data_IF_449589457912
#
_entry.id   IF_449589457912
#
_cell.length_a   1.000
_cell.length_b   1.000
_cell.length_c   1.000
_cell.angle_alpha   90.00
_cell.angle_beta   90.00
_cell.angle_gamma   90.00
#
_symmetry.space_group_name_H-M   'P 1'
#
loop_
_entity.id
_entity.type
_entity.pdbx_description
1 polymer ?
#
# COMPACT_ATOMS: atom_id res chain seq x y z
N UNK A 1 1.13 -3.97 -17.65
CA UNK A 1 1.79 -3.14 -16.54
C UNK A 1 2.78 -4.35 -15.81
N UNK A 2 1.54 -5.12 -14.89
CA UNK A 2 1.51 -6.57 -14.27
C UNK A 2 2.48 -7.89 -14.77
N UNK A 3 1.82 -8.18 -16.53
CA UNK A 3 2.78 -8.76 -17.26
C UNK A 3 4.24 -8.94 -17.42
N UNK A 4 4.16 -6.76 -17.67
CA UNK A 4 5.44 -6.76 -18.26
C UNK A 4 6.19 -6.65 -16.64
N UNK A 5 5.73 -6.66 -15.84
CA UNK A 5 6.99 -5.97 -14.68
C UNK A 5 7.00 -7.48 -13.78
N UNK A 6 6.49 -8.31 -14.09
CA UNK A 6 6.34 -9.84 -13.30
C UNK A 6 6.51 -10.99 -14.18
N UNK A 7 6.18 -10.88 -15.54
CA UNK A 7 6.23 -12.13 -16.12
C UNK A 7 4.66 -12.50 -16.25
N UNK A 8 4.38 -13.19 -17.21
CA UNK A 8 3.44 -14.06 -17.56
C UNK A 8 3.03 -14.89 -16.06
N UNK A 9 3.48 -15.64 -15.80
CA UNK A 9 3.35 -17.07 -14.80
C UNK A 9 3.14 -16.17 -13.07
N UNK A 10 3.66 -15.29 -13.50
CA UNK A 10 3.01 -14.60 -11.64
C UNK A 10 2.47 -13.19 -11.85
N UNK A 11 2.41 -12.60 -13.19
CA UNK A 11 1.15 -11.50 -12.96
C UNK A 11 -0.03 -11.49 -12.26
N UNK A 12 -0.69 -12.51 -12.49
CA UNK A 12 -2.22 -12.69 -11.41
C UNK A 12 -1.67 -13.04 -10.17
N UNK A 13 -0.26 -13.24 -9.43
CA UNK A 13 -0.21 -13.29 -8.23
C UNK A 13 0.06 -11.92 -7.53
N UNK A 14 0.52 -11.21 -8.52
CA UNK A 14 1.47 -10.01 -8.16
C UNK A 14 -0.26 -9.22 -8.21
N UNK A 15 -0.83 -9.08 -9.15
CA UNK A 15 -1.94 -8.54 -9.04
C UNK A 15 -3.13 -8.48 -7.63
N UNK A 16 -3.24 -9.75 -7.34
CA UNK A 16 -3.64 -9.84 -6.31
C UNK A 16 -2.97 -9.81 -4.38
N UNK A 17 -1.71 -9.49 -4.72
CA UNK A 17 -1.15 -8.57 -3.83
C UNK A 17 -1.26 -7.09 -3.36
N UNK A 18 -1.15 -6.38 -4.51
CA UNK A 18 -1.43 -5.61 -4.33
C UNK A 18 -3.04 -4.67 -4.45
N UNK A 19 -3.98 -5.45 -5.03
CA UNK A 19 -5.24 -5.47 -4.11
C UNK A 19 -5.39 -5.63 -2.62
N UNK A 20 -4.58 -6.54 -2.49
CA UNK A 20 -4.84 -6.74 -0.50
C UNK A 20 -4.09 -5.81 0.08
N UNK A 21 -3.32 -5.50 -0.73
CA UNK A 21 -2.13 -4.08 0.00
C UNK A 21 -2.93 -2.36 0.05
N UNK A 22 -3.58 -2.71 -0.76
CA UNK A 22 -4.29 -1.09 -1.19
C UNK A 22 -5.57 -1.22 -0.34
N UNK A 23 -6.30 -2.46 -0.23
CA UNK A 23 -7.77 -2.62 1.00
C UNK A 23 -6.86 -2.92 2.20
N UNK A 24 -5.55 -3.13 2.42
CA UNK A 24 -5.20 -3.04 4.02
C UNK A 24 -4.88 -1.49 4.32
N UNK A 25 -4.20 -0.83 3.32
CA UNK A 25 -4.10 0.65 3.83
C UNK A 25 -5.09 1.54 3.45
N UNK A 26 -6.29 1.12 2.76
CA UNK A 26 -7.73 1.96 2.66
C UNK A 26 -8.59 1.55 4.46
N UNK A 27 -8.46 -0.04 4.79
CA UNK A 27 -8.99 0.21 6.42
C UNK A 27 -7.98 0.90 7.50
N UNK A 28 -6.64 0.81 7.59
CA UNK A 28 -5.57 1.07 8.31
C UNK A 28 -5.84 2.54 8.39
N UNK A 29 -6.00 3.82 7.42
CA UNK A 29 -5.73 4.94 6.73
C UNK A 29 -7.24 5.37 7.21
N UNK A 30 -7.91 4.87 7.05
CA UNK A 30 -9.61 5.24 7.16
C UNK A 30 -9.84 4.73 8.53
N UNK A 31 -9.40 4.45 9.54
CA UNK A 31 -9.58 3.53 10.67
C UNK A 31 -9.89 4.97 11.91
N UNK A 32 -11.24 4.74 12.49
CA UNK A 32 -11.52 6.24 13.37
C UNK A 32 -11.43 7.55 12.24
N UNK A 33 -11.85 7.66 11.25
CA UNK A 33 -11.98 8.46 10.61
C UNK A 33 -10.44 9.19 10.21
N UNK A 34 -9.35 8.56 10.29
CA UNK A 34 -7.71 8.48 10.06
C UNK A 34 -7.37 9.12 11.11
N UNK A 35 -7.73 8.63 11.92
CA UNK A 35 -6.91 9.59 13.22
C UNK A 35 -6.20 8.82 14.13
N UNK A 36 -6.20 7.32 13.89
CA UNK A 36 -4.76 6.58 14.27
C UNK A 36 -3.94 6.13 13.55
N UNK A 37 -4.00 6.44 12.75
CA UNK A 37 -2.26 6.22 11.74
C UNK A 37 -2.35 7.39 10.77
N UNK A 38 -1.44 7.89 10.82
CA UNK A 38 -1.11 9.13 9.90
C UNK A 38 0.23 8.79 9.25
N UNK A 39 0.76 10.06 8.82
CA UNK A 39 2.41 10.05 8.22
C UNK A 39 2.56 11.69 8.80
N UNK A 40 4.13 10.79 9.51
CA UNK A 40 4.77 12.26 10.47
C UNK A 40 6.33 12.50 8.91
N UNK A 41 6.19 13.96 9.42
CA UNK A 41 7.29 14.62 8.64
C UNK A 41 8.01 15.24 9.83
N UNK A 42 9.48 14.50 9.71
CA UNK A 42 10.07 15.19 10.89
C UNK A 42 11.97 16.08 10.16
N UNK A 43 11.82 17.59 10.52
CA UNK A 43 13.39 18.35 10.24
C UNK A 43 14.08 18.62 11.56
N UNK A 44 14.99 17.62 11.61
CA UNK A 44 16.11 18.06 12.91
C UNK A 44 16.88 18.30 12.48
N UNK A 45 17.30 19.80 13.36
CA UNK A 45 18.68 20.83 13.56
C UNK A 45 19.75 20.29 15.20
N UNK A 46 20.38 21.09 15.05
CA UNK A 46 21.54 20.55 15.89
C UNK A 46 21.30 21.56 17.11
#
# INVERSE_FOLDING_TARGET
IFKTTYGEDTAFIWYNRWRIFFMACGEMFGLKNGEEWGVSHYLFGK
#
